data_IF_139704308712
#
_entry.id   IF_139704308712
#
_cell.length_a   1.000
_cell.length_b   1.000
_cell.length_c   1.000
_cell.angle_alpha   90.00
_cell.angle_beta   90.00
_cell.angle_gamma   90.00
#
_symmetry.space_group_name_H-M   'P 1'
#
loop_
_entity.id
_entity.type
_entity.pdbx_description
1 polymer ?
#
# COMPACT_ATOMS: atom_id res chain seq x y z
N UNK A 1 32.97 17.38 33.67
CA UNK A 1 32.14 18.15 34.05
C UNK A 1 31.61 18.36 32.73
N UNK A 2 32.02 18.77 31.52
CA UNK A 2 31.58 18.93 30.47
C UNK A 2 30.36 17.79 29.59
N UNK A 3 30.84 16.76 29.92
CA UNK A 3 30.72 15.77 29.53
C UNK A 3 29.12 15.12 29.99
N UNK A 4 28.99 15.82 31.04
CA UNK A 4 27.43 15.11 31.91
C UNK A 4 26.48 16.42 31.51
N UNK A 5 26.63 17.25 30.99
CA UNK A 5 25.64 18.37 30.63
C UNK A 5 25.36 17.81 29.52
N UNK A 6 26.35 17.32 28.29
CA UNK A 6 25.71 16.56 26.63
C UNK A 6 24.64 15.33 26.96
N UNK A 7 25.07 14.65 28.23
CA UNK A 7 23.89 13.37 28.29
C UNK A 7 22.17 14.10 28.66
N UNK A 8 22.72 15.13 29.94
CA UNK A 8 21.01 15.71 30.54
C UNK A 8 20.33 16.17 28.95
N UNK A 9 21.04 16.92 27.78
CA UNK A 9 20.17 17.08 26.69
C UNK A 9 19.41 16.28 25.93
N UNK A 10 19.91 14.84 25.90
CA UNK A 10 19.35 13.38 25.22
C UNK A 10 18.67 13.31 25.66
N UNK A 11 17.70 12.94 26.65
CA UNK A 11 16.91 12.52 28.11
C UNK A 11 15.32 13.31 27.53
N UNK A 12 15.35 14.70 26.46
CA UNK A 12 14.47 15.27 26.59
C UNK A 12 13.21 15.01 25.04
N UNK A 13 14.09 14.12 24.19
CA UNK A 13 13.71 13.62 23.07
C UNK A 13 12.07 12.48 23.46
N UNK A 14 11.19 13.42 23.83
CA UNK A 14 9.67 13.12 24.08
C UNK A 14 8.68 13.18 22.51
N UNK A 15 9.34 12.88 21.78
CA UNK A 15 8.05 12.58 20.58
C UNK A 15 7.05 11.26 20.46
N UNK A 16 5.91 11.31 20.76
CA UNK A 16 4.98 10.22 20.79
C UNK A 16 4.86 9.41 19.66
N UNK A 17 4.17 8.08 19.71
CA UNK A 17 3.49 7.48 18.82
C UNK A 17 3.19 8.08 17.72
N UNK A 18 3.33 8.60 16.30
CA UNK A 18 2.74 9.06 15.68
C UNK A 18 1.79 7.98 14.64
N UNK A 19 1.05 7.06 15.52
CA UNK A 19 -0.33 6.10 14.99
C UNK A 19 -1.35 7.03 14.83
N UNK A 20 -1.96 7.89 13.57
CA UNK A 20 -2.95 8.20 13.85
C UNK A 20 -4.28 6.80 13.42
N UNK A 21 -5.39 7.30 14.74
CA UNK A 21 -6.49 6.51 14.37
C UNK A 21 -7.06 6.38 13.08
N UNK A 22 -7.21 5.25 12.34
CA UNK A 22 -7.76 5.37 11.12
C UNK A 22 -9.45 5.52 11.29
N UNK A 23 -9.87 6.74 11.46
CA UNK A 23 -11.24 7.09 11.51
C UNK A 23 -11.56 8.42 11.00
N UNK A 24 -11.78 8.44 9.77
CA UNK A 24 -12.38 9.23 9.11
C UNK A 24 -13.49 8.18 8.05
N UNK A 25 -14.62 7.78 8.77
CA UNK A 25 -15.61 7.50 7.42
C UNK A 25 -16.26 8.85 7.24
N UNK A 26 -16.20 9.23 6.10
CA UNK A 26 -16.82 10.08 4.90
C UNK A 26 -17.01 8.88 3.60
N UNK A 27 -18.40 9.52 3.31
CA UNK A 27 -18.63 8.92 1.95
C UNK A 27 -18.70 9.95 1.14
N UNK A 28 -17.17 10.01 0.73
CA UNK A 28 -16.96 10.81 -0.60
C UNK A 28 -15.99 10.11 -1.40
N UNK A 29 -16.14 9.50 -2.53
CA UNK A 29 -15.09 8.27 -3.18
C UNK A 29 -13.73 9.10 -3.47
N UNK A 30 -12.75 8.59 -2.43
CA UNK A 30 -11.87 9.40 -2.30
C UNK A 30 -10.90 8.71 -3.49
N UNK A 31 -10.61 9.91 -4.88
CA UNK A 31 -10.32 9.14 -5.89
C UNK A 31 -8.80 9.30 -5.13
N UNK A 32 -8.06 8.37 -5.22
CA UNK A 32 -6.70 7.51 -5.19
C UNK A 32 -5.89 7.98 -6.71
N UNK A 33 -5.60 9.46 -6.84
CA UNK A 33 -4.48 8.98 -7.99
C UNK A 33 -2.89 8.13 -7.92
N UNK A 34 -2.79 7.45 -9.51
CA UNK A 34 -1.66 6.95 -9.60
C UNK A 34 -0.68 7.59 -10.08
N UNK A 35 -0.83 8.14 -11.04
CA UNK A 35 -0.67 9.76 -11.63
C UNK A 35 -1.37 10.63 -12.13
N UNK A 36 -0.95 11.90 -13.02
CA UNK A 36 -1.53 12.51 -13.19
C UNK A 36 -2.90 12.25 -14.66
N UNK A 37 -2.72 11.04 -14.61
CA UNK A 37 -4.13 11.22 -15.95
C UNK A 37 -4.38 9.14 -15.54
N UNK A 38 -3.64 8.70 -14.65
CA UNK A 38 -4.64 7.78 -13.64
C UNK A 38 -4.90 7.23 -12.07
N UNK A 39 -6.60 6.94 -12.22
CA UNK A 39 -7.03 7.20 -10.83
C UNK A 39 -7.11 5.85 -10.79
N UNK A 40 -7.88 5.48 -9.39
CA UNK A 40 -8.51 4.33 -9.21
C UNK A 40 -9.64 4.23 -8.33
N UNK A 41 -10.96 4.49 -8.72
CA UNK A 41 -12.16 4.17 -7.94
C UNK A 41 -11.92 3.45 -6.94
N UNK A 42 -12.03 3.71 -5.44
CA UNK A 42 -12.77 3.21 -4.42
C UNK A 42 -11.90 2.07 -4.24
N UNK A 43 -11.00 1.92 -2.56
CA UNK A 43 -10.33 1.00 -2.16
C UNK A 43 -9.16 0.20 -2.75
N UNK A 44 -8.35 0.56 -3.84
CA UNK A 44 -7.68 0.02 -4.68
C UNK A 44 -6.59 0.95 -4.89
N UNK A 45 -5.37 0.02 -5.01
CA UNK A 45 -4.30 0.90 -4.38
C UNK A 45 -3.82 1.15 -6.13
N UNK A 46 -2.52 2.08 -6.41
CA UNK A 46 -1.99 2.09 -7.52
C UNK A 46 -0.48 1.32 -7.92
N UNK A 47 -0.54 -0.17 -8.66
CA UNK A 47 0.06 -0.90 -8.89
C UNK A 47 1.07 -0.48 -10.42
N UNK A 48 1.92 -0.32 -10.64
CA UNK A 48 2.93 -0.09 -11.69
C UNK A 48 3.72 -1.38 -12.39
N UNK A 49 3.09 -1.42 -13.09
CA UNK A 49 4.01 -2.85 -13.60
C UNK A 49 5.37 -2.57 -14.32
N UNK A 50 6.11 -3.85 -14.76
CA UNK A 50 7.56 -3.51 -15.26
C UNK A 50 7.64 -2.57 -16.18
N UNK A 51 6.92 -2.49 -17.22
CA UNK A 51 6.08 -1.80 -18.14
C UNK A 51 6.42 -0.28 -18.02
N UNK A 52 5.85 0.22 -16.93
CA UNK A 52 5.65 1.08 -16.81
C UNK A 52 4.38 1.73 -16.56
N UNK A 53 2.94 0.90 -16.78
CA UNK A 53 1.59 0.96 -17.30
C UNK A 53 1.18 0.73 -15.70
N UNK A 54 0.03 1.74 -15.32
CA UNK A 54 -0.56 1.66 -13.87
C UNK A 54 -2.27 1.12 -14.02
N UNK A 55 -2.05 0.47 -12.74
CA UNK A 55 -3.25 -0.57 -12.89
C UNK A 55 -4.34 -0.56 -11.15
N UNK A 56 -5.39 -0.55 -11.30
CA UNK A 56 -6.12 -0.43 -10.05
C UNK A 56 -6.12 -1.96 -9.19
N UNK A 57 -5.62 -1.72 -7.84
CA UNK A 57 -5.40 -3.14 -7.78
C UNK A 57 -5.09 -3.11 -6.17
N UNK A 58 -5.78 -3.93 -5.36
CA UNK A 58 -5.93 -3.99 -3.74
C UNK A 58 -4.33 -3.96 -2.93
N UNK A 59 -3.63 -5.03 -3.99
CA UNK A 59 -2.13 -5.15 -3.10
C UNK A 59 -1.49 -5.55 -4.29
N UNK A 60 -0.36 -4.86 -4.67
CA UNK A 60 0.81 -5.29 -6.04
C UNK A 60 1.56 -6.33 -5.36
N UNK A 61 2.00 -7.37 -6.14
CA UNK A 61 3.02 -8.47 -6.11
C UNK A 61 4.29 -7.73 -6.49
N UNK A 62 5.23 -8.30 -5.97
CA UNK A 62 6.81 -7.49 -6.43
C UNK A 62 7.21 -7.85 -8.28
N UNK A 63 6.25 -8.83 -8.72
CA UNK A 63 6.21 -8.77 -10.15
C UNK A 63 5.77 -7.65 -11.13
N UNK A 64 4.56 -7.42 -10.22
CA UNK A 64 4.26 -6.18 -11.10
C UNK A 64 2.87 -6.74 -12.21
N UNK A 65 3.02 -7.59 -12.68
CA UNK A 65 1.98 -8.52 -13.59
C UNK A 65 0.81 -8.96 -12.60
N UNK A 66 1.02 -9.26 -11.38
CA UNK A 66 0.22 -10.56 -10.62
C UNK A 66 -0.23 -9.44 -9.56
N UNK A 67 -1.96 -9.65 -9.58
CA UNK A 67 -2.45 -8.60 -7.89
C UNK A 67 -3.53 -9.64 -7.23
N UNK A 68 -3.71 -9.10 -5.90
CA UNK A 68 -4.11 -9.67 -5.03
C UNK A 68 -5.29 -8.29 -4.65
N UNK A 69 -6.14 -9.32 -4.39
CA UNK A 69 -7.63 -8.44 -3.42
C UNK A 69 -7.05 -7.81 -2.37
N UNK A 70 -7.76 -6.49 -2.22
CA UNK A 70 -7.70 -5.85 -1.01
C UNK A 70 -7.37 -6.77 0.56
N UNK A 71 -6.13 -6.65 1.35
CA UNK A 71 -6.15 -7.41 2.63
C UNK A 71 -5.53 -8.95 1.92
N UNK A 72 -5.24 -9.05 1.09
CA UNK A 72 -4.30 -10.44 0.65
C UNK A 72 -2.76 -9.97 0.54
N UNK A 73 -1.78 -10.68 1.02
CA UNK A 73 -0.79 -10.52 0.87
C UNK A 73 -0.63 -11.92 -0.41
N UNK A 74 0.96 -10.80 -1.20
CA UNK A 74 1.69 -11.97 -2.25
C UNK A 74 2.65 -12.86 -1.75
N UNK A 75 2.16 -14.23 -1.82
CA UNK A 75 2.91 -15.29 -1.30
C UNK A 75 4.09 -15.67 -3.08
N UNK A 76 4.49 -14.69 -2.89
CA UNK A 76 5.13 -14.74 -4.28
C UNK A 76 4.81 -13.69 -5.34
N UNK A 77 4.49 -14.82 -6.69
CA UNK A 77 3.39 -14.19 -7.58
C UNK A 77 2.82 -15.10 -8.10
N UNK A 78 2.30 -16.29 -7.78
CA UNK A 78 0.76 -17.17 -8.33
C UNK A 78 0.18 -17.09 -7.30
N UNK A 79 0.18 -17.01 -6.29
CA UNK A 79 -0.69 -16.91 -4.99
C UNK A 79 -1.09 -15.83 -3.90
N UNK A 80 -2.04 -15.12 -3.51
CA UNK A 80 -2.67 -14.59 -2.62
C UNK A 80 -3.01 -15.54 -1.34
N UNK A 81 -2.39 -15.18 -0.45
CA UNK A 81 -2.40 -15.09 1.68
C UNK A 81 -3.22 -14.25 2.32
N UNK A 82 -4.20 -14.74 3.06
CA UNK A 82 -5.05 -14.20 4.04
C UNK A 82 -5.26 -14.99 5.04
N UNK A 83 -3.91 -15.14 6.41
CA UNK A 83 -4.63 -15.86 7.59
C UNK A 83 -4.48 -17.60 6.82
N UNK A 84 -5.34 -18.11 6.98
CA UNK A 84 -5.17 -19.54 6.32
C UNK A 84 -5.99 -20.14 5.17
N UNK A 85 -6.52 -19.15 4.18
CA UNK A 85 -6.73 -18.37 3.13
C UNK A 85 -5.65 -18.62 1.79
N UNK A 86 -5.61 -19.43 0.90
CA UNK A 86 -4.52 -19.11 -0.15
C UNK A 86 -5.19 -18.90 -1.37
N UNK A 87 -5.14 -18.48 -1.83
CA UNK A 87 -5.94 -18.05 -3.56
C UNK A 87 -5.27 -17.40 -4.26
N UNK A 88 -5.26 -17.93 -5.62
CA UNK A 88 -4.67 -18.03 -7.16
C UNK A 88 -4.55 -16.23 -7.15
N UNK A 89 -3.57 -15.92 -7.64
CA UNK A 89 -2.98 -14.42 -7.62
C UNK A 89 -4.06 -13.78 -8.87
N UNK A 90 -4.57 -13.02 -9.37
CA UNK A 90 -5.22 -12.53 -10.37
C UNK A 90 -3.89 -12.20 -11.35
N UNK A 91 -3.97 -12.71 -12.59
CA UNK A 91 -3.06 -12.44 -13.75
C UNK A 91 -3.94 -11.41 -14.21
N UNK A 92 -2.89 -9.97 -14.33
CA UNK A 92 -3.68 -9.09 -15.38
C UNK A 92 -3.01 -9.21 -16.64
N UNK A 93 -4.11 -10.13 -17.74
CA UNK A 93 -4.14 -10.46 -18.71
C UNK A 93 -5.14 -9.37 -19.64
N UNK A 94 -6.25 -8.35 -18.58
CA UNK A 94 -7.02 -7.90 -19.56
C UNK A 94 -6.70 -6.19 -19.34
N UNK A 95 -5.72 -5.77 -20.62
CA UNK A 95 -5.85 -4.36 -20.40
C UNK A 95 -7.63 -3.46 -20.19
N UNK A 96 -7.81 -2.77 -19.53
CA UNK A 96 -9.38 -1.62 -19.37
C UNK A 96 -9.35 -1.47 -20.64
N UNK A 97 -10.00 -2.54 -21.00
CA UNK A 97 -10.70 -2.09 -22.35
C UNK A 97 -11.97 -1.63 -21.72
N UNK A 98 -12.35 -0.78 -22.25
CA UNK A 98 -13.58 0.57 -22.31
C UNK A 98 -14.95 -0.21 -22.74
#
# INVERSE_FOLDING_TARGET
>A
MLAVLVLLMAQLVSSAPDSPPSAVESTEPSVQWCDFKSYCPDCSTCCKNKAGVWTCCGQCCKDGKHCCESGYECDGSVSCRKGPLNIPAGLKNEPLTL
#
